data_IF_890288362024
#
_entry.id   IF_890288362024
#
_cell.length_a   1.000
_cell.length_b   1.000
_cell.length_c   1.000
_cell.angle_alpha   90.00
_cell.angle_beta   90.00
_cell.angle_gamma   90.00
#
_symmetry.space_group_name_H-M   'P 1'
#
loop_
_entity.id
_entity.type
_entity.pdbx_description
1 polymer ?
#
# COMPACT_ATOMS: atom_id res chain seq x y z
N UNK A 1 25.27 36.32 -37.78
CA UNK A 1 25.75 35.34 -37.33
C UNK A 1 24.94 35.09 -35.89
N UNK A 2 23.64 34.69 -35.70
CA UNK A 2 22.97 34.68 -34.57
C UNK A 2 23.38 33.56 -33.85
N UNK A 3 23.84 33.09 -32.98
CA UNK A 3 23.95 32.04 -31.89
C UNK A 3 22.59 31.24 -31.33
N UNK A 4 22.44 30.30 -32.06
CA UNK A 4 21.12 29.50 -31.25
C UNK A 4 21.76 28.93 -29.51
N UNK A 5 21.28 29.08 -28.77
CA UNK A 5 21.44 28.75 -27.48
C UNK A 5 20.81 27.56 -27.97
N UNK A 6 22.03 25.98 -27.47
CA UNK A 6 21.38 24.59 -27.10
C UNK A 6 20.56 24.46 -25.82
N UNK A 7 19.34 23.99 -26.04
CA UNK A 7 18.79 23.92 -24.88
C UNK A 7 18.44 22.19 -24.15
N UNK A 8 19.62 22.28 -23.59
CA UNK A 8 20.36 20.97 -22.75
C UNK A 8 19.11 20.52 -22.05
N UNK A 9 18.15 19.90 -22.40
CA UNK A 9 17.02 19.11 -21.65
C UNK A 9 17.64 17.98 -20.74
N UNK A 10 17.52 18.57 -19.41
CA UNK A 10 17.65 17.82 -18.04
C UNK A 10 17.12 16.41 -18.47
N UNK A 11 18.10 15.99 -18.32
CA UNK A 11 17.60 14.16 -17.82
C UNK A 11 17.74 13.88 -16.71
N UNK A 12 16.11 14.11 -16.42
CA UNK A 12 15.83 13.68 -14.63
C UNK A 12 16.33 12.30 -14.38
N UNK A 13 17.15 12.30 -13.50
CA UNK A 13 17.86 11.38 -12.80
C UNK A 13 16.38 10.21 -12.36
N UNK A 14 17.17 8.63 -12.35
CA UNK A 14 15.95 7.88 -12.14
C UNK A 14 15.18 8.30 -10.72
N UNK A 15 14.11 7.86 -10.17
CA UNK A 15 13.57 8.39 -8.53
C UNK A 15 14.53 7.70 -7.82
N UNK A 16 15.61 7.93 -7.18
CA UNK A 16 15.68 7.64 -5.65
C UNK A 16 15.00 6.94 -4.92
N UNK A 17 14.95 5.63 -4.84
CA UNK A 17 14.23 5.22 -3.15
C UNK A 17 14.75 5.65 -1.98
N UNK A 18 14.16 6.08 -1.43
CA UNK A 18 14.77 6.35 -0.08
C UNK A 18 15.74 5.18 0.70
N UNK A 19 16.71 5.17 0.56
CA UNK A 19 17.73 4.12 1.62
C UNK A 19 16.91 3.31 2.75
N UNK A 20 16.55 4.11 3.19
CA UNK A 20 15.16 3.30 4.53
C UNK A 20 14.22 2.15 3.90
N UNK A 21 13.53 2.70 2.83
CA UNK A 21 12.40 1.88 1.78
C UNK A 21 13.50 0.73 1.53
N UNK A 22 14.46 0.82 0.54
CA UNK A 22 15.38 -0.58 -0.12
C UNK A 22 15.81 -1.34 1.16
N UNK A 23 15.84 -0.76 2.47
CA UNK A 23 16.75 -1.82 3.85
C UNK A 23 15.13 -2.51 4.34
N UNK A 24 13.96 -1.95 4.24
CA UNK A 24 12.93 -2.31 4.54
C UNK A 24 12.35 -3.49 3.64
N UNK A 25 12.60 -3.47 2.60
CA UNK A 25 12.65 -4.11 1.58
C UNK A 25 12.93 -5.15 1.24
N UNK A 26 13.95 -5.22 1.58
CA UNK A 26 15.32 -6.47 2.09
C UNK A 26 15.19 -7.45 2.86
N UNK A 27 14.57 -6.54 4.12
CA UNK A 27 14.74 -7.36 5.09
C UNK A 27 12.98 -7.87 5.27
N UNK A 28 12.11 -7.51 4.76
CA UNK A 28 11.19 -7.93 4.26
C UNK A 28 11.01 -8.92 3.52
N UNK A 29 11.76 -8.75 2.38
CA UNK A 29 12.07 -10.17 1.23
C UNK A 29 12.87 -11.23 2.00
N UNK A 30 13.45 -11.14 2.78
CA UNK A 30 14.80 -11.91 3.20
C UNK A 30 13.70 -12.74 4.31
N UNK A 31 12.82 -11.85 5.32
CA UNK A 31 11.90 -12.38 6.40
C UNK A 31 10.88 -13.48 5.57
N UNK A 32 10.33 -12.74 4.39
CA UNK A 32 9.20 -13.60 4.71
C UNK A 32 9.83 -14.75 3.89
N UNK A 33 11.04 -15.10 3.00
CA UNK A 33 12.13 -16.11 2.39
C UNK A 33 12.13 -17.38 3.35
N UNK A 34 12.87 -16.65 4.34
CA UNK A 34 12.91 -17.66 5.81
C UNK A 34 11.44 -18.37 5.81
N UNK A 35 10.76 -17.63 6.18
CA UNK A 35 9.75 -17.76 7.07
C UNK A 35 8.69 -18.94 6.21
N UNK A 36 9.00 -18.63 4.63
CA UNK A 36 8.31 -19.54 3.87
C UNK A 36 9.09 -20.94 4.00
N UNK A 37 10.17 -21.11 3.72
CA UNK A 37 11.27 -22.19 4.29
C UNK A 37 11.34 -22.78 4.98
N UNK A 38 10.87 -21.95 6.88
CA UNK A 38 10.46 -23.03 8.08
C UNK A 38 9.14 -23.30 8.13
N UNK A 39 8.56 -22.90 7.25
CA UNK A 39 6.61 -23.06 6.76
C UNK A 39 6.68 -24.60 6.23
N UNK A 40 7.42 -24.95 5.39
CA UNK A 40 7.59 -25.95 4.19
C UNK A 40 8.59 -27.10 5.29
N UNK A 41 9.46 -26.65 5.88
CA UNK A 41 10.75 -27.59 6.90
C UNK A 41 10.24 -28.14 8.36
N UNK A 42 9.14 -26.96 8.54
CA UNK A 42 8.50 -27.51 10.18
C UNK A 42 7.45 -27.22 10.48
N UNK A 43 6.94 -25.97 9.99
CA UNK A 43 5.58 -25.73 10.19
C UNK A 43 4.17 -26.60 10.21
N UNK A 44 4.29 -26.87 8.56
CA UNK A 44 3.38 -27.92 8.04
C UNK A 44 2.60 -27.67 7.06
N UNK A 45 3.30 -26.43 6.19
CA UNK A 45 3.01 -25.93 4.59
C UNK A 45 2.49 -27.02 4.05
N UNK A 46 0.96 -27.09 3.73
CA UNK A 46 0.07 -28.43 3.07
C UNK A 46 0.65 -28.11 1.51
N UNK A 47 1.47 -26.80 0.78
CA UNK A 47 1.20 -26.84 -0.58
C UNK A 47 2.62 -27.61 -0.86
N UNK A 48 2.43 -28.13 -2.38
CA UNK A 48 3.70 -28.60 -3.01
C UNK A 48 4.65 -27.78 -2.91
N UNK A 49 5.85 -28.45 -2.82
CA UNK A 49 7.22 -27.92 -2.35
C UNK A 49 7.82 -27.02 -3.67
N UNK A 50 6.95 -27.21 -4.61
CA UNK A 50 7.00 -26.49 -6.22
C UNK A 50 6.49 -25.22 -5.92
N UNK A 51 5.46 -25.17 -5.41
CA UNK A 51 4.65 -23.64 -5.71
C UNK A 51 5.63 -22.55 -5.16
N UNK A 52 6.01 -22.07 -4.18
CA UNK A 52 7.07 -20.95 -4.28
C UNK A 52 8.06 -20.43 -5.03
N UNK A 53 7.98 -21.48 -5.72
CA UNK A 53 9.24 -21.39 -7.47
C UNK A 53 8.17 -20.68 -8.06
N UNK A 54 7.13 -21.87 -8.57
CA UNK A 54 6.12 -21.03 -9.35
C UNK A 54 5.70 -20.17 -9.35
N UNK A 55 5.17 -19.81 -8.10
CA UNK A 55 4.63 -18.11 -7.42
C UNK A 55 5.83 -17.17 -7.82
N UNK A 56 7.03 -17.62 -7.31
CA UNK A 56 8.45 -16.22 -7.47
C UNK A 56 8.48 -16.10 -9.45
N UNK A 57 8.46 -17.49 -10.05
CA UNK A 57 8.81 -17.03 -11.31
C UNK A 57 7.76 -16.44 -11.69
N UNK A 58 6.40 -16.61 -11.84
CA UNK A 58 5.56 -15.87 -12.42
C UNK A 58 5.65 -14.61 -11.93
N UNK A 59 5.65 -13.75 -10.52
CA UNK A 59 5.49 -12.86 -10.22
C UNK A 59 6.88 -11.92 -10.65
N UNK A 60 8.18 -12.58 -10.77
CA UNK A 60 9.10 -12.10 -11.80
C UNK A 60 8.84 -11.73 -13.02
N UNK A 61 8.36 -12.57 -13.78
CA UNK A 61 7.94 -12.68 -15.12
C UNK A 61 6.87 -11.62 -15.40
N UNK A 62 5.85 -11.45 -14.73
CA UNK A 62 5.31 -10.28 -14.60
C UNK A 62 5.37 -8.68 -14.23
N UNK A 63 6.41 -8.68 -13.19
CA UNK A 63 6.85 -7.29 -12.97
C UNK A 63 8.38 -6.91 -13.81
N UNK A 64 8.61 -7.90 -13.94
CA UNK A 64 9.87 -7.93 -15.61
C UNK A 64 9.02 -7.19 -16.76
N UNK A 65 7.98 -8.01 -17.20
CA UNK A 65 7.41 -7.93 -18.15
C UNK A 65 6.55 -6.23 -18.87
N UNK A 66 5.84 -6.18 -17.23
CA UNK A 66 5.27 -5.35 -17.25
C UNK A 66 6.17 -3.51 -16.79
N UNK A 67 7.04 -3.67 -16.29
CA UNK A 67 8.49 -2.83 -16.56
C UNK A 67 8.90 -2.53 -17.67
N UNK A 68 9.16 -3.27 -18.68
CA UNK A 68 9.53 -3.46 -19.91
C UNK A 68 8.34 -2.73 -20.70
N UNK A 69 7.58 -2.97 -20.72
CA UNK A 69 5.96 -2.18 -21.30
C UNK A 69 6.15 -0.74 -21.22
N UNK A 70 5.83 -0.90 -19.47
CA UNK A 70 5.92 0.50 -19.27
C UNK A 70 6.84 1.18 -19.53
N UNK A 71 7.97 0.72 -19.63
CA UNK A 71 9.16 1.72 -19.90
C UNK A 71 9.53 1.78 -21.47
N UNK A 72 9.12 0.94 -22.48
CA UNK A 72 8.82 0.80 -23.94
C UNK A 72 7.70 2.40 -24.30
N UNK A 73 6.69 2.24 -23.03
CA UNK A 73 5.65 3.10 -23.36
C UNK A 73 5.97 5.10 -22.95
N UNK A 74 6.80 4.96 -21.99
CA UNK A 74 7.34 6.05 -21.63
C UNK A 74 8.43 6.53 -22.25
N UNK A 75 9.20 5.93 -23.05
CA UNK A 75 10.22 6.07 -24.00
C UNK A 75 11.37 6.26 -22.87
N UNK A 76 11.52 5.50 -21.83
CA UNK A 76 12.56 5.43 -20.99
C UNK A 76 13.53 4.31 -20.15
N UNK A 77 14.59 4.03 -19.62
CA UNK A 77 15.73 3.19 -19.95
C UNK A 77 14.72 2.30 -18.57
N UNK A 78 14.34 1.03 -18.68
CA UNK A 78 13.81 -0.15 -17.76
C UNK A 78 14.51 0.38 -16.25
N UNK A 79 14.01 0.61 -15.07
CA UNK A 79 14.43 0.16 -13.64
C UNK A 79 15.00 -0.39 -13.06
N UNK A 80 15.03 -1.95 -13.71
CA UNK A 80 15.96 -2.85 -13.50
C UNK A 80 17.05 -2.61 -14.06
N UNK A 81 17.44 -1.96 -15.17
CA UNK A 81 18.86 -1.35 -16.05
C UNK A 81 19.42 -0.80 -15.21
N UNK A 82 19.16 0.02 -13.82
CA UNK A 82 19.66 0.91 -13.23
C UNK A 82 20.52 0.26 -12.59
N UNK A 83 22.29 0.44 -12.32
CA UNK A 83 23.22 -0.19 -11.09
C UNK A 83 23.20 -1.85 -11.66
N UNK A 84 23.24 -2.38 -12.78
CA UNK A 84 23.89 -3.63 -13.03
C UNK A 84 22.85 -4.86 -11.80
N UNK A 85 22.87 -5.51 -11.65
CA UNK A 85 22.40 -6.72 -10.49
C UNK A 85 21.85 -6.32 -9.60
N UNK A 86 23.04 -5.30 -8.79
CA UNK A 86 22.27 -5.11 -7.32
C UNK A 86 20.82 -4.03 -7.89
N UNK A 87 20.69 -3.22 -8.89
CA UNK A 87 19.24 -2.64 -9.45
C UNK A 87 18.25 -3.91 -9.64
N UNK A 88 18.75 -4.62 -10.69
CA UNK A 88 17.56 -5.69 -10.51
C UNK A 88 17.00 -6.21 -9.37
N UNK A 89 17.90 -6.98 -8.68
CA UNK A 89 17.25 -7.57 -7.37
C UNK A 89 16.66 -6.85 -6.12
N UNK A 90 16.91 -5.28 -6.39
CA UNK A 90 16.08 -4.10 -5.66
C UNK A 90 14.93 -3.37 -6.04
N UNK A 91 14.54 -3.79 -7.58
CA UNK A 91 13.73 -4.08 -8.28
C UNK A 91 12.41 -5.18 -8.26
N UNK A 92 13.18 -6.27 -7.81
CA UNK A 92 12.42 -7.32 -7.57
C UNK A 92 11.73 -7.86 -6.01
N UNK A 93 12.09 -7.01 -4.96
CA UNK A 93 12.02 -7.29 -3.81
C UNK A 93 10.13 -7.34 -3.49
N UNK A 94 9.64 -6.49 -4.23
CA UNK A 94 8.11 -5.83 -3.92
C UNK A 94 7.44 -6.94 -4.67
N UNK A 95 7.97 -7.47 -5.86
CA UNK A 95 7.32 -8.40 -6.41
C UNK A 95 7.93 -10.36 -5.80
N UNK A 96 8.99 -10.46 -5.34
CA UNK A 96 9.15 -11.08 -4.61
C UNK A 96 7.98 -11.82 -3.22
N UNK A 97 8.39 -9.99 -2.31
CA UNK A 97 7.25 -10.50 -1.21
C UNK A 97 5.84 -10.96 -1.34
N UNK A 98 5.08 -9.79 -2.68
CA UNK A 98 3.85 -10.28 -3.44
C UNK A 98 3.39 -11.68 -3.23
N UNK A 99 4.80 -12.34 -4.18
CA UNK A 99 4.31 -13.85 -4.56
C UNK A 99 4.46 -15.15 -3.10
N UNK A 100 5.69 -14.54 -2.89
CA UNK A 100 5.84 -15.52 -1.52
C UNK A 100 4.58 -15.41 -0.63
N UNK A 101 4.02 -13.95 -0.16
CA UNK A 101 3.06 -13.64 0.34
C UNK A 101 1.69 -14.72 -0.20
N UNK A 102 0.98 -14.40 -1.23
CA UNK A 102 0.50 -15.64 -1.97
C UNK A 102 0.31 -16.43 -2.03
N UNK A 103 1.25 -17.30 -2.08
CA UNK A 103 1.64 -18.97 -2.08
C UNK A 103 1.52 -19.12 -0.36
N UNK A 104 1.95 -18.80 0.52
CA UNK A 104 1.81 -18.62 1.83
C UNK A 104 0.47 -18.42 2.24
N UNK A 105 -0.81 -17.70 1.94
CA UNK A 105 -1.91 -17.39 2.67
C UNK A 105 -2.81 -18.00 1.79
N UNK A 106 -2.79 -18.25 0.83
CA UNK A 106 -4.08 -18.63 -0.40
C UNK A 106 -4.10 -20.65 -0.23
N UNK A 107 -5.05 -21.06 -0.22
CA UNK A 107 -5.21 -22.51 -0.25
C UNK A 107 -5.69 -22.52 -1.61
N UNK A 108 -5.42 -22.89 -2.57
CA UNK A 108 -6.25 -23.36 -3.97
C UNK A 108 -5.56 -24.71 -4.49
N UNK A 109 -6.22 -25.87 -3.36
CA UNK A 109 -6.09 -27.26 -3.25
C UNK A 109 -5.31 -27.66 -4.35
N UNK A 110 -5.29 -27.99 -5.52
CA UNK A 110 -4.65 -28.80 -6.11
C UNK A 110 -4.20 -28.07 -7.86
N UNK A 111 -4.76 -26.66 -7.70
CA UNK A 111 -5.12 -25.93 -8.70
C UNK A 111 -4.18 -24.68 -9.09
N UNK A 112 -3.16 -24.84 -9.58
CA UNK A 112 -1.49 -24.03 -9.48
C UNK A 112 -1.71 -22.97 -10.41
N UNK A 113 -2.81 -23.37 -11.51
CA UNK A 113 -3.26 -21.92 -12.32
C UNK A 113 -3.94 -21.20 -11.59
N UNK A 114 -4.53 -21.29 -10.05
CA UNK A 114 -5.16 -20.20 -9.57
C UNK A 114 -4.10 -19.44 -8.66
N UNK A 115 -3.40 -20.28 -8.56
CA UNK A 115 -2.14 -19.08 -7.90
C UNK A 115 -1.41 -18.37 -8.64
N UNK A 116 -1.11 -18.83 -9.84
CA UNK A 116 -0.66 -17.95 -11.18
C UNK A 116 -1.60 -17.03 -11.01
N UNK A 117 -3.06 -17.14 -11.95
CA UNK A 117 -3.55 -16.25 -11.99
C UNK A 117 -3.71 -14.84 -10.76
N UNK A 118 -3.88 -15.28 -9.27
CA UNK A 118 -3.85 -14.61 -8.10
C UNK A 118 -2.69 -13.85 -8.35
N UNK A 119 -1.66 -13.95 -8.43
CA UNK A 119 -0.13 -13.94 -8.31
C UNK A 119 0.15 -12.45 -9.93
N UNK A 120 -0.90 -12.97 -10.98
CA UNK A 120 -0.72 -11.87 -11.85
C UNK A 120 -1.43 -10.89 -11.81
N UNK A 121 -2.61 -11.03 -10.77
CA UNK A 121 -3.54 -10.33 -10.67
C UNK A 121 -2.70 -9.21 -9.44
N UNK A 122 -2.35 -9.65 -8.40
CA UNK A 122 -2.00 -9.04 -7.43
C UNK A 122 -0.39 -8.29 -7.70
N UNK A 123 0.35 -8.61 -8.70
CA UNK A 123 1.74 -8.07 -9.01
C UNK A 123 1.39 -6.82 -9.75
N UNK A 124 0.41 -7.27 -10.81
CA UNK A 124 -0.17 -6.12 -11.34
C UNK A 124 -0.93 -5.26 -11.10
N UNK A 125 -1.84 -5.43 -10.00
CA UNK A 125 -2.53 -3.72 -9.51
C UNK A 125 -1.75 -3.40 -9.04
N UNK A 126 -0.40 -3.35 -9.13
CA UNK A 126 0.86 -1.90 -8.90
C UNK A 126 0.63 -1.32 -10.18
N UNK A 127 0.40 -2.15 -11.19
CA UNK A 127 0.59 -1.20 -12.60
C UNK A 127 -0.82 -0.11 -12.99
N UNK A 128 -2.30 -1.23 -12.86
CA UNK A 128 -3.09 -0.47 -13.11
C UNK A 128 -3.96 0.53 -12.15
N UNK A 129 -3.64 0.17 -10.24
CA UNK A 129 -3.92 0.86 -9.92
C UNK A 129 -3.58 1.81 -8.70
N UNK A 130 -3.12 2.75 -9.46
CA UNK A 130 -2.15 4.10 -8.77
C UNK A 130 -2.78 5.56 -8.75
N UNK A 131 -3.01 6.04 -7.44
CA UNK A 131 -3.75 7.48 -7.46
C UNK A 131 -2.31 8.39 -7.04
N UNK A 132 -2.61 9.76 -7.13
CA UNK A 132 -2.11 10.89 -7.09
C UNK A 132 -1.40 10.76 -5.89
N UNK A 133 -0.74 10.77 -5.50
CA UNK A 133 -0.41 10.83 -4.38
C UNK A 133 1.38 11.94 -3.73
N UNK A 134 0.96 13.40 -3.60
CA UNK A 134 1.76 14.34 -3.27
C UNK A 134 2.34 14.62 -5.06
N UNK A 135 1.67 14.64 -6.00
CA UNK A 135 2.27 14.86 -7.17
C UNK A 135 2.93 13.75 -8.38
N UNK A 136 3.03 12.89 -6.85
CA UNK A 136 3.43 11.02 -7.56
C UNK A 136 1.98 9.91 -7.87
N UNK A 137 1.95 9.66 -8.92
CA UNK A 137 1.15 8.16 -8.99
C UNK A 137 1.76 7.00 -8.26
N UNK A 138 1.16 6.93 -7.44
CA UNK A 138 1.63 5.75 -6.16
C UNK A 138 0.25 4.65 -6.54
N UNK A 139 0.41 3.35 -6.08
CA UNK A 139 -0.36 2.27 -6.10
C UNK A 139 -0.84 2.47 -5.12
N UNK A 140 -2.06 2.14 -4.58
CA UNK A 140 -3.10 2.62 -3.20
C UNK A 140 -3.51 1.34 -2.54
N UNK A 141 -3.07 0.19 -3.63
CA UNK A 141 -3.75 -1.25 -3.18
C UNK A 141 -2.81 -2.36 -2.82
N UNK A 142 -3.06 -2.59 -1.70
CA UNK A 142 -2.05 -3.61 -1.19
C UNK A 142 -2.02 -5.04 -2.03
N UNK A 143 -0.74 -5.02 -2.96
CA UNK A 143 -1.07 -6.39 -3.95
C UNK A 143 -1.30 -7.83 -3.89
N UNK A 144 -0.83 -8.26 -2.48
CA UNK A 144 -1.31 -9.25 -1.63
C UNK A 144 -2.53 -9.75 -1.78
N UNK A 145 -3.25 -8.38 -0.83
CA UNK A 145 -4.58 -8.54 -0.11
C UNK A 145 -5.49 -8.33 -1.69
N UNK A 146 -5.51 -7.95 -2.63
CA UNK A 146 -5.97 -7.81 -3.55
C UNK A 146 -6.52 -9.18 -4.32
N UNK A 147 -4.98 -9.43 -4.19
CA UNK A 147 -4.72 -10.75 -5.26
C UNK A 147 -5.41 -12.01 -4.23
N UNK A 148 -5.39 -11.91 -2.89
CA UNK A 148 -6.32 -13.37 -2.50
C UNK A 148 -8.20 -12.78 -2.46
N UNK A 149 -8.26 -11.40 -2.19
CA UNK A 149 -9.90 -10.69 -2.43
C UNK A 149 -9.99 -10.75 -3.69
N UNK A 150 -9.48 -11.23 -4.86
CA UNK A 150 -10.19 -11.24 -6.03
C UNK A 150 -10.28 -12.67 -6.41
N UNK A 151 -9.23 -13.57 -5.85
CA UNK A 151 -9.56 -15.22 -5.67
C UNK A 151 -10.60 -15.40 -4.92
N UNK A 152 -10.87 -14.72 -3.85
CA UNK A 152 -11.99 -15.20 -3.10
C UNK A 152 -13.61 -15.12 -3.40
N UNK A 153 -13.16 -13.79 -4.54
CA UNK A 153 -14.59 -13.55 -4.88
C UNK A 153 -14.93 -14.14 -6.46
N UNK A 154 -13.49 -14.74 -7.28
CA UNK A 154 -14.21 -15.75 -8.69
C UNK A 154 -14.16 -17.18 -8.37
N UNK A 155 -13.59 -17.72 -7.69
CA UNK A 155 -13.26 -18.61 -7.28
C UNK A 155 -13.99 -19.36 -5.70
N UNK A 156 -15.28 -19.62 -5.23
CA UNK A 156 -15.54 -19.61 -4.02
C UNK A 156 -14.77 -21.35 -3.11
N UNK A 157 -14.29 -21.63 -4.19
CA UNK A 157 -13.90 -22.88 -3.69
C UNK A 157 -12.56 -22.75 -2.83
N UNK A 158 -12.11 -21.62 -3.47
CA UNK A 158 -10.71 -20.83 -2.69
C UNK A 158 -10.83 -20.56 -1.37
N UNK A 159 -9.63 -21.06 -0.68
CA UNK A 159 -9.72 -20.62 0.78
C UNK A 159 -8.33 -19.77 1.23
N UNK A 160 -8.50 -19.49 2.49
CA UNK A 160 -7.68 -18.63 2.87
C UNK A 160 -6.33 -20.01 3.45
N UNK A 161 -5.28 -20.18 3.37
CA UNK A 161 -4.46 -20.65 4.52
C UNK A 161 -5.14 -21.03 5.87
N UNK A 162 -4.96 -22.50 6.22
CA UNK A 162 -5.76 -22.00 7.48
C UNK A 162 -4.64 -22.16 8.98
N UNK A 163 -5.40 -21.72 10.25
CA UNK A 163 -4.16 -21.08 11.00
C UNK A 163 -3.40 -22.17 11.27
N UNK A 164 -3.80 -23.27 11.50
CA UNK A 164 -2.89 -24.88 11.85
C UNK A 164 -1.89 -25.25 11.09
N UNK A 165 -1.92 -24.40 9.74
CA UNK A 165 -1.32 -24.46 8.95
C UNK A 165 0.68 -23.87 8.81
N UNK A 166 0.25 -23.16 10.27
CA UNK A 166 1.80 -21.97 10.61
C UNK A 166 1.89 -22.99 11.75
N UNK A 167 1.34 -23.61 12.80
CA UNK A 167 1.74 -24.45 13.80
C UNK A 167 1.91 -26.03 14.21
N UNK A 168 1.35 -26.79 12.88
CA UNK A 168 1.16 -28.25 12.72
C UNK A 168 2.09 -29.23 13.42
N UNK A 169 3.18 -28.99 13.09
CA UNK A 169 4.26 -29.76 13.53
C UNK A 169 4.75 -29.33 14.76
N UNK A 170 4.31 -28.20 15.30
CA UNK A 170 5.09 -27.77 16.90
C UNK A 170 4.37 -27.61 17.67
N UNK A 171 4.78 -27.71 19.01
CA UNK A 171 4.44 -27.72 19.87
C UNK A 171 4.97 -27.08 21.31
N UNK A 172 4.56 -27.13 22.54
CA UNK A 172 4.63 -26.75 23.62
C UNK A 172 5.43 -25.34 23.07
N UNK A 173 6.42 -25.24 24.00
CA UNK A 173 7.29 -23.80 23.69
C UNK A 173 7.84 -23.42 22.35
N UNK A 174 7.99 -24.13 21.48
CA UNK A 174 8.31 -23.75 20.08
C UNK A 174 6.96 -22.78 19.12
N UNK A 175 6.06 -23.28 20.10
CA UNK A 175 4.44 -22.89 18.98
C UNK A 175 3.95 -21.31 19.69
N UNK A 176 4.93 -20.88 20.79
CA UNK A 176 4.79 -19.60 21.01
C UNK A 176 5.86 -18.91 20.52
N UNK A 177 7.22 -19.28 20.16
CA UNK A 177 8.45 -18.71 19.47
C UNK A 177 8.03 -18.32 18.23
N UNK A 178 7.49 -19.21 17.53
CA UNK A 178 6.98 -18.39 16.00
C UNK A 178 6.21 -17.28 16.08
N UNK A 179 5.02 -17.00 16.47
CA UNK A 179 4.30 -15.74 17.01
C UNK A 179 5.10 -15.28 17.24
N UNK A 180 6.01 -14.86 18.41
CA UNK A 180 6.72 -14.05 19.03
C UNK A 180 7.94 -13.81 18.15
N UNK A 181 8.96 -14.88 17.32
CA UNK A 181 9.30 -14.17 16.04
C UNK A 181 8.96 -13.18 15.41
N UNK A 182 7.91 -13.21 14.72
CA UNK A 182 6.86 -12.34 13.99
C UNK A 182 6.59 -11.07 14.61
N UNK A 183 6.10 -11.16 16.13
CA UNK A 183 5.92 -10.08 16.48
C UNK A 183 7.12 -9.11 17.30
N UNK A 184 8.18 -9.56 17.32
CA UNK A 184 9.84 -8.73 17.55
C UNK A 184 10.22 -8.22 16.08
N UNK A 185 9.99 -9.13 15.02
CA UNK A 185 10.72 -8.52 14.04
C UNK A 185 9.82 -7.53 13.09
N UNK A 186 8.35 -8.11 13.12
CA UNK A 186 7.28 -7.20 12.17
C UNK A 186 7.30 -5.74 13.33
N UNK A 187 7.42 -5.71 14.65
CA UNK A 187 7.39 -4.50 15.83
C UNK A 187 8.75 -3.95 15.35
N UNK A 188 9.81 -4.43 15.25
CA UNK A 188 10.99 -3.60 15.29
C UNK A 188 11.25 -3.20 13.49
N UNK A 189 10.15 -3.76 12.61
CA UNK A 189 10.61 -3.02 10.67
C UNK A 189 9.13 -1.95 11.14
N UNK A 190 8.22 -2.18 11.65
CA UNK A 190 6.91 -1.01 11.72
C UNK A 190 7.73 0.06 13.22
N UNK A 191 8.01 -0.17 13.88
CA UNK A 191 8.75 0.55 14.44
C UNK A 191 10.02 1.34 14.21
N UNK A 192 10.79 1.03 13.51
CA UNK A 192 11.85 1.51 13.29
C UNK A 192 11.95 2.01 11.43
N UNK A 193 11.73 1.28 10.79
CA UNK A 193 11.70 1.60 9.25
C UNK A 193 10.99 2.51 8.81
N UNK A 194 9.50 1.87 9.01
CA UNK A 194 7.88 2.11 8.05
C UNK A 194 7.42 2.94 8.84
N UNK A 195 7.16 3.33 10.46
CA UNK A 195 6.57 4.44 10.89
C UNK A 195 4.84 4.00 11.32
N UNK A 196 4.83 2.31 11.28
CA UNK A 196 3.25 2.11 11.25
C UNK A 196 2.49 2.13 12.79
N UNK A 197 3.30 1.93 13.68
CA UNK A 197 2.78 2.02 15.12
C UNK A 197 1.43 2.22 15.20
N UNK A 198 1.06 3.67 14.69
CA UNK A 198 -0.45 3.71 15.46
C UNK A 198 -1.29 3.31 14.13
N UNK A 199 -0.87 2.53 13.79
CA UNK A 199 -2.15 2.34 12.33
C UNK A 199 -1.84 0.70 13.10
N UNK A 200 -1.11 -0.02 13.78
CA UNK A 200 -1.12 -1.16 14.08
C UNK A 200 -1.86 -1.31 15.57
N UNK A 201 -1.80 -0.10 16.39
CA UNK A 201 -2.68 -0.15 17.81
C UNK A 201 -3.84 0.67 17.30
N UNK A 202 -4.22 1.04 16.44
CA UNK A 202 -5.65 1.40 15.97
C UNK A 202 -6.12 0.39 15.49
N UNK A 203 -5.43 -0.68 14.80
CA UNK A 203 -6.31 -1.88 14.13
C UNK A 203 -6.55 -3.11 15.56
N UNK A 204 -4.96 -2.96 16.09
CA UNK A 204 -5.85 -4.04 17.36
C UNK A 204 -6.99 -3.60 18.29
N UNK A 205 -6.85 -2.32 18.67
CA UNK A 205 -7.48 -1.93 19.86
C UNK A 205 -8.95 -1.79 19.26
N UNK A 206 -9.33 -1.16 17.76
CA UNK A 206 -10.76 -1.16 17.24
C UNK A 206 -11.02 -2.55 17.01
N UNK A 207 -10.49 -4.01 16.30
CA UNK A 207 -10.79 -4.96 16.01
C UNK A 207 -11.26 -5.69 17.66
N UNK A 208 -10.59 -5.47 18.91
CA UNK A 208 -10.65 -6.10 20.29
C UNK A 208 -12.43 -5.18 20.47
N UNK A 209 -12.25 -3.95 20.18
CA UNK A 209 -13.84 -3.55 20.21
C UNK A 209 -15.22 -3.39 19.69
N UNK A 210 -14.78 -3.88 18.45
CA UNK A 210 -15.55 -4.53 17.31
C UNK A 210 -16.17 -5.90 17.59
N UNK A 211 -14.82 -7.16 18.16
CA UNK A 211 -15.13 -8.52 18.27
C UNK A 211 -16.13 -8.30 19.49
N UNK A 212 -15.83 -7.52 20.86
CA UNK A 212 -16.78 -7.09 21.72
C UNK A 212 -18.48 -6.70 21.74
N UNK A 213 -18.27 -5.70 20.78
CA UNK A 213 -19.64 -4.91 20.17
C UNK A 213 -20.45 -6.50 19.46
N UNK A 214 -19.80 -7.39 18.50
CA UNK A 214 -20.16 -8.15 18.27
C UNK A 214 -20.88 -9.52 18.83
N UNK A 215 -20.34 -9.44 19.91
CA UNK A 215 -20.63 -10.44 20.98
C UNK A 215 -21.69 -9.69 21.98
N UNK A 216 -22.07 -8.50 22.18
CA UNK A 216 -22.72 -7.92 23.04
C UNK A 216 -24.11 -8.45 22.00
N UNK A 217 -24.01 -7.59 20.88
CA UNK A 217 -25.39 -6.83 19.78
C UNK A 217 -25.72 -8.03 19.09
N UNK A 218 -25.17 -9.43 18.48
CA UNK A 218 -25.13 -9.91 17.75
C UNK A 218 -24.57 -11.73 17.89
N UNK A 219 -25.04 -11.83 18.96
CA UNK A 219 -24.65 -13.44 19.54
C UNK A 219 -23.73 -14.10 19.03
N UNK A 220 -22.05 -13.59 19.21
CA UNK A 220 -21.22 -13.82 18.33
C UNK A 220 -20.64 -14.11 19.95
N UNK A 221 -19.78 -15.54 20.10
CA UNK A 221 -19.03 -15.48 21.14
C UNK A 221 -17.61 -14.70 20.87
N UNK A 222 -17.48 -13.85 22.13
CA UNK A 222 -16.88 -12.84 22.39
C UNK A 222 -15.10 -13.50 22.48
N UNK A 223 -15.35 -14.90 23.34
CA UNK A 223 -13.48 -15.30 23.07
C UNK A 223 -13.18 -15.75 22.18
N UNK A 224 -14.27 -16.51 20.95
CA UNK A 224 -14.00 -17.35 19.44
C UNK A 224 -13.68 -15.83 18.58
N UNK A 225 -14.10 -14.78 18.69
CA UNK A 225 -13.83 -13.71 17.68
C UNK A 225 -12.74 -13.15 18.07
N UNK A 226 -12.40 -13.11 19.58
CA UNK A 226 -10.95 -11.97 20.25
C UNK A 226 -9.93 -13.72 19.58
N UNK A 227 -10.56 -14.71 20.18
CA UNK A 227 -9.10 -15.91 19.62
C UNK A 227 -8.42 -15.46 18.33
N UNK A 228 -8.94 -15.19 17.38
CA UNK A 228 -8.41 -14.62 16.10
C UNK A 228 -6.74 -14.22 16.40
N UNK A 229 -7.20 -13.40 17.34
CA UNK A 229 -6.21 -12.09 17.77
C UNK A 229 -4.44 -13.05 17.99
N UNK A 230 -4.97 -14.45 18.55
CA UNK A 230 -3.69 -15.05 19.01
C UNK A 230 -3.24 -16.00 17.73
N UNK A 231 -3.98 -15.81 16.46
CA UNK A 231 -3.69 -16.76 15.28
C UNK A 231 -2.62 -16.64 14.74
N UNK A 232 -1.30 -16.71 13.87
CA UNK A 232 -0.05 -16.02 13.38
C UNK A 232 -0.90 -15.68 12.41
N UNK A 233 -1.47 -16.13 11.62
CA UNK A 233 -2.01 -15.11 10.43
C UNK A 233 -2.81 -13.70 10.87
N UNK A 234 -3.44 -13.65 12.17
CA UNK A 234 -3.32 -12.57 12.53
C UNK A 234 -2.25 -11.84 12.78
N UNK A 235 -1.14 -12.10 13.36
CA UNK A 235 -0.14 -11.61 13.55
C UNK A 235 0.97 -11.09 12.31
N UNK A 236 0.95 -11.87 11.57
CA UNK A 236 1.15 -12.03 10.02
C UNK A 236 1.04 -10.75 9.22
N UNK A 237 -0.81 -10.43 9.26
CA UNK A 237 -1.15 -10.07 8.19
C UNK A 237 -1.05 -8.37 9.35
N UNK A 238 -1.19 -8.67 10.61
CA UNK A 238 -0.80 -7.02 11.46
C UNK A 238 0.29 -6.83 11.15
N UNK A 239 1.40 -7.48 10.66
CA UNK A 239 2.97 -6.85 10.79
C UNK A 239 3.42 -6.50 9.56
N UNK A 240 2.95 -7.49 8.59
CA UNK A 240 3.59 -7.41 7.10
C UNK A 240 2.55 -7.28 5.96
N UNK A 241 1.46 -6.95 6.31
CA UNK A 241 -0.14 -6.80 5.16
C UNK A 241 -0.70 -5.51 5.23
N UNK A 242 -1.08 -5.29 6.25
CA UNK A 242 -2.14 -4.19 6.66
C UNK A 242 -0.80 -2.39 6.77
N UNK A 243 0.32 -2.64 7.39
CA UNK A 243 1.43 -2.02 7.55
C UNK A 243 1.86 -1.73 6.46
N UNK A 244 1.85 -2.27 5.16
CA UNK A 244 2.58 -1.96 3.85
C UNK A 244 2.53 -0.67 3.89
N UNK A 245 4.08 0.07 3.51
CA UNK A 245 4.12 1.38 3.29
C UNK A 245 3.67 1.73 2.30
N UNK A 246 3.90 0.56 1.66
CA UNK A 246 3.09 1.31 -0.01
C UNK A 246 1.75 1.96 -0.78
N UNK A 247 0.92 1.90 0.88
CA UNK A 247 -0.51 1.30 0.87
C UNK A 247 -0.95 1.86 1.99
N UNK A 248 -0.10 2.09 2.87
CA UNK A 248 -1.26 2.41 3.77
C UNK A 248 0.00 3.91 4.58
N UNK A 249 -0.88 5.09 4.91
CA UNK A 249 -1.03 6.57 5.06
C UNK A 249 0.40 6.63 5.69
N UNK A 250 0.53 8.06 6.41
CA UNK A 250 1.84 8.40 6.15
C UNK A 250 1.56 9.00 7.84
N UNK A 251 0.54 10.07 7.68
CA UNK A 251 0.39 10.81 8.95
C UNK A 251 -0.80 9.83 10.25
N UNK A 252 0.07 10.31 11.29
CA UNK A 252 -0.62 9.42 12.37
C UNK A 252 -2.13 9.06 12.60
N UNK A 253 -2.92 10.29 12.48
CA UNK A 253 -4.34 10.25 12.27
C UNK A 253 -4.86 9.79 11.33
N UNK A 254 -4.13 10.07 10.23
CA UNK A 254 -5.08 8.98 8.79
C UNK A 254 -4.61 7.67 9.00
N UNK A 255 -3.37 7.05 9.69
CA UNK A 255 -3.01 5.52 9.94
C UNK A 255 -3.98 4.89 10.98
N UNK A 256 -4.76 5.89 12.09
CA UNK A 256 -5.41 5.64 13.08
C UNK A 256 -6.72 5.23 12.23
N UNK A 257 -6.91 6.36 11.26
CA UNK A 257 -8.47 6.29 10.65
C UNK A 257 -8.25 5.08 9.67
N UNK A 258 -7.01 4.74 8.89
CA UNK A 258 -7.25 3.33 8.41
C UNK A 258 -7.16 2.40 8.88
N UNK A 259 -6.44 2.20 10.44
CA UNK A 259 -6.11 0.63 11.02
C UNK A 259 -7.85 0.67 11.65
N UNK A 260 -8.37 1.32 12.13
CA UNK A 260 -10.13 1.20 12.56
C UNK A 260 -11.04 1.17 11.49
N UNK A 261 -10.58 1.94 10.20
CA UNK A 261 -11.36 1.68 8.82
C UNK A 261 -11.57 0.44 9.06
N UNK A 262 -10.38 -0.58 8.89
CA UNK A 262 -9.94 -1.71 8.33
C UNK A 262 -10.82 -2.75 9.43
N UNK A 263 -10.36 -2.54 10.68
CA UNK A 263 -11.25 -3.55 11.67
C UNK A 263 -12.75 -3.05 11.75
N UNK A 264 -13.45 -1.99 11.14
CA UNK A 264 -15.22 -1.89 11.72
C UNK A 264 -15.49 -2.46 9.98
N UNK A 265 -14.89 -2.04 9.02
CA UNK A 265 -15.00 -2.80 7.92
C UNK A 265 -14.96 -4.62 7.74
N UNK A 266 -14.24 -5.22 8.76
CA UNK A 266 -14.01 -6.53 8.81
C UNK A 266 -15.18 -6.80 10.25
N UNK A 267 -15.65 -6.19 11.03
CA UNK A 267 -16.64 -6.25 12.00
C UNK A 267 -17.93 -6.44 11.28
N UNK A 268 -18.11 -6.03 10.31
CA UNK A 268 -19.40 -5.57 9.04
C UNK A 268 -19.68 -6.55 8.77
N UNK A 269 -18.47 -7.30 7.56
CA UNK A 269 -18.78 -8.34 6.68
C UNK A 269 -18.84 -9.84 7.70
N UNK A 270 -18.72 -9.49 8.83
CA UNK A 270 -18.40 -11.07 9.86
C UNK A 270 -20.45 -11.05 10.13
N UNK A 271 -20.59 -9.84 10.26
CA UNK A 271 -21.65 -9.88 10.78
C UNK A 271 -22.69 -9.52 9.17
N UNK A 272 -22.20 -9.65 8.27
CA UNK A 272 -23.31 -10.17 7.12
C UNK A 272 -22.73 -11.46 7.17
N UNK A 273 -22.09 -12.49 7.95
CA UNK A 273 -21.86 -13.98 7.38
C UNK A 273 -20.87 -13.60 5.79
N UNK A 274 -20.02 -12.88 5.93
CA UNK A 274 -18.99 -13.28 4.81
C UNK A 274 -17.65 -13.42 5.77
N UNK A 275 -17.11 -14.56 5.19
CA UNK A 275 -15.61 -15.25 5.26
C UNK A 275 -14.68 -14.43 5.09
N UNK A 276 -13.76 -14.73 5.51
CA UNK A 276 -12.21 -14.60 5.13
C UNK A 276 -12.28 -12.43 4.98
N UNK A 277 -12.96 -12.23 6.00
CA UNK A 277 -12.76 -10.63 5.75
C UNK A 277 -11.71 -9.60 6.13
N UNK A 278 -11.31 -10.31 6.89
CA UNK A 278 -9.88 -9.60 6.79
C UNK A 278 -9.28 -9.03 6.09
N UNK A 279 -9.01 -10.05 4.57
CA UNK A 279 -8.48 -9.46 3.57
C UNK A 279 -9.68 -8.62 2.38
N UNK A 280 -10.74 -8.83 2.53
CA UNK A 280 -11.49 -8.43 2.06
C UNK A 280 -11.94 -6.73 2.34
N UNK A 281 -11.67 -6.82 3.96
CA UNK A 281 -11.95 -5.32 4.88
C UNK A 281 -10.58 -4.54 4.03
N UNK A 282 -9.47 -5.11 4.06
CA UNK A 282 -8.11 -4.08 4.00
C UNK A 282 -8.29 -3.46 2.19
N UNK A 283 -8.60 -4.49 1.38
CA UNK A 283 -9.22 -4.67 -0.20
C UNK A 283 -10.48 -3.50 -0.14
N UNK A 284 -11.66 -3.38 0.25
CA UNK A 284 -12.39 -1.94 0.26
C UNK A 284 -11.75 -0.73 0.90
N UNK A 285 -11.11 -0.75 2.12
CA UNK A 285 -10.58 0.54 2.75
C UNK A 285 -9.36 0.87 2.07
N UNK A 286 -8.65 0.48 1.13
CA UNK A 286 -7.93 0.65 0.18
C UNK A 286 -8.26 1.17 -1.02
N UNK A 287 -9.48 0.65 -1.38
CA UNK A 287 -10.53 1.17 -2.66
C UNK A 287 -11.14 2.44 -2.26
N UNK A 288 -11.60 2.59 -1.43
CA UNK A 288 -12.43 3.78 -0.42
C UNK A 288 -10.98 4.95 -0.63
N UNK A 289 -9.53 4.55 0.23
CA UNK A 289 -8.70 5.58 0.73
C UNK A 289 -8.44 5.87 -1.18
N UNK A 290 -8.52 5.10 -2.30
CA UNK A 290 -7.97 5.30 -3.50
C UNK A 290 -8.78 6.48 -4.19
N UNK A 291 -10.01 5.77 -4.08
CA UNK A 291 -11.29 6.58 -4.67
C UNK A 291 -11.07 8.33 -4.20
N UNK A 292 -10.64 8.65 -2.58
CA UNK A 292 -10.89 9.77 -1.62
C UNK A 292 -9.58 10.45 -2.57
N UNK A 293 -8.80 9.49 -2.71
CA UNK A 293 -7.43 10.43 -3.19
C UNK A 293 -7.85 10.84 -4.62
N UNK A 294 -8.35 10.53 -5.39
CA UNK A 294 -8.76 10.96 -6.66
C UNK A 294 -10.26 11.90 -6.38
N UNK A 295 -10.58 11.96 -6.17
CA UNK A 295 -11.87 13.01 -5.68
C UNK A 295 -11.16 14.19 -5.38
N UNK A 296 -9.97 14.09 -4.10
CA UNK A 296 -9.29 15.51 -3.63
C UNK A 296 -8.52 15.93 -5.28
N UNK A 297 -7.74 14.90 -5.70
CA UNK A 297 -7.31 15.24 -7.13
C UNK A 297 -8.24 16.55 -8.17
N UNK A 298 -9.40 15.64 -8.46
CA UNK A 298 -10.27 16.43 -9.21
C UNK A 298 -10.27 17.49 -8.43
N UNK A 299 -10.98 18.13 -7.56
CA UNK A 299 -11.40 18.67 -6.79
C UNK A 299 -10.40 19.94 -6.45
N UNK A 300 -9.04 19.60 -6.19
CA UNK A 300 -8.02 20.63 -6.38
C UNK A 300 -7.86 20.93 -7.89
N UNK A 301 -7.25 20.23 -8.70
CA UNK A 301 -7.47 20.67 -10.32
C UNK A 301 -9.08 21.57 -10.88
N UNK A 302 -9.90 21.35 -10.02
CA UNK A 302 -11.13 22.31 -10.45
C UNK A 302 -10.93 23.86 -9.77
N UNK A 303 -10.79 23.56 -8.50
CA UNK A 303 -10.06 24.86 -7.72
C UNK A 303 -8.93 25.74 -7.87
N UNK A 304 -8.23 25.01 -8.57
CA UNK A 304 -6.64 25.72 -10.03
C UNK A 304 -7.28 26.29 -10.76
N UNK A 305 -7.80 25.52 -11.78
CA UNK A 305 -8.77 26.45 -13.16
C UNK A 305 -9.89 27.34 -12.53
N UNK A 306 -10.64 26.87 -11.45
CA UNK A 306 -11.30 28.59 -11.30
C UNK A 306 -10.25 29.53 -10.54
N UNK A 307 -9.29 29.44 -9.55
CA UNK A 307 -8.13 30.68 -9.64
C UNK A 307 -7.35 30.92 -10.47
N UNK A 308 -7.26 30.07 -11.32
CA UNK A 308 -6.65 30.69 -12.44
C UNK A 308 -7.55 31.65 -13.76
N UNK A 309 -8.62 31.12 -13.61
CA UNK A 309 -9.73 32.13 -14.68
C UNK A 309 -10.27 33.53 -13.64
N UNK A 310 -10.42 33.15 -12.31
CA UNK A 310 -10.56 34.51 -11.11
C UNK A 310 -8.93 35.68 -12.20
N UNK A 311 -8.06 34.95 -11.52
CA UNK A 311 -6.93 35.57 -11.97
C UNK A 311 -6.38 36.70 -13.53
N UNK A 312 -7.02 35.31 -14.69
CA UNK A 312 -6.89 36.15 -15.77
C UNK A 312 -7.85 36.98 -16.23
N UNK A 313 -9.25 36.92 -15.06
CA UNK A 313 -10.54 38.34 -15.21
C UNK A 313 -9.99 39.13 -14.53
N UNK A 314 -9.08 39.01 -13.60
CA UNK A 314 -8.74 40.46 -12.75
C UNK A 314 -7.41 40.92 -13.30
N UNK A 315 -7.03 40.30 -14.57
CA UNK A 315 -5.58 40.91 -14.82
C UNK A 315 -6.43 41.31 -16.28
N UNK A 316 -7.50 41.31 -16.57
CA UNK A 316 -7.76 41.83 -17.66
C UNK A 316 -8.23 43.19 -17.91
N UNK A 317 -7.85 44.00 -19.04
CA UNK A 317 -7.74 45.25 -19.06
C UNK A 317 -9.14 45.63 -18.70
N UNK A 318 -9.74 46.50 -18.11
CA UNK A 318 -11.16 47.20 -18.03
C UNK A 318 -11.17 48.06 -19.41
N UNK A 319 -11.72 47.35 -20.44
CA UNK A 319 -12.07 48.21 -21.62
C UNK A 319 -13.48 49.29 -21.37
N UNK A 320 -13.50 50.19 -20.87
CA UNK A 320 -14.75 51.01 -21.41
C UNK A 320 -14.94 51.01 -22.85
N UNK A 321 -15.95 51.35 -22.88
CA UNK A 321 -16.65 51.09 -24.43
C UNK A 321 -16.42 52.01 -25.27
N UNK A 322 -15.55 53.09 -25.14
CA UNK A 322 -14.81 53.64 -26.35
C UNK A 322 -13.32 53.20 -26.64
N UNK A 323 -13.06 51.87 -26.53
CA UNK A 323 -11.40 51.11 -27.01
C UNK A 323 -10.04 51.87 -26.57
N UNK A 324 -10.53 52.59 -25.43
CA UNK A 324 -9.14 53.02 -24.67
C UNK A 324 -8.68 52.75 -23.45
N UNK A 325 -7.60 51.80 -23.60
CA UNK A 325 -6.66 50.83 -22.21
C UNK A 325 -7.12 51.81 -21.20
N UNK A 326 -7.70 51.96 -20.07
CA UNK A 326 -7.38 52.59 -18.63
C UNK A 326 -6.87 51.38 -17.85
N UNK A 327 -5.68 52.15 -17.45
CA UNK A 327 -4.92 51.39 -16.71
C UNK A 327 -4.72 51.56 -15.13
N UNK A 328 -5.93 50.47 -15.02
CA UNK A 328 -6.02 50.74 -13.40
C UNK A 328 -4.99 51.24 -12.45
N UNK A 329 -4.60 52.02 -12.27
CA UNK A 329 -3.56 52.66 -10.94
C UNK A 329 -4.34 51.73 -10.11
N UNK A 330 -3.83 50.69 -9.37
CA UNK A 330 -4.31 50.35 -7.98
C UNK A 330 -2.63 50.19 -7.09
N UNK A 331 -3.37 51.29 -6.41
CA UNK A 331 -1.63 51.76 -5.20
C UNK A 331 -1.16 50.81 -4.75
N UNK A 332 -0.09 50.82 -4.80
CA UNK A 332 0.99 49.75 -4.74
C UNK A 332 0.92 49.58 -2.88
N UNK A 333 0.90 48.89 -2.34
CA UNK A 333 0.35 48.37 -0.86
C UNK A 333 2.04 49.14 -0.12
N UNK A 334 1.51 49.72 1.20
CA UNK A 334 2.66 50.96 1.42
C UNK A 334 3.87 49.51 2.12
N UNK A 335 4.83 50.14 1.67
CA UNK A 335 6.28 49.22 2.48
C UNK A 335 5.76 49.85 4.03
N UNK A 336 5.37 48.76 4.61
CA UNK A 336 5.49 48.84 6.41
C UNK A 336 6.95 48.14 6.41
N UNK A 337 8.41 48.80 6.68
CA UNK A 337 8.84 49.29 7.82
C UNK A 337 8.83 48.77 9.05
N UNK A 338 8.52 47.39 9.89
CA UNK A 338 9.11 47.03 11.29
C UNK A 338 9.48 45.95 11.33
N UNK A 339 10.35 45.35 11.94
CA UNK A 339 10.96 43.95 12.63
C UNK A 339 10.27 43.65 13.38
N UNK A 340 9.11 42.64 13.64
CA UNK A 340 9.49 41.93 14.72
C UNK A 340 8.83 40.56 14.38
N UNK A 341 9.69 39.16 14.84
CA UNK A 341 9.24 38.28 14.14
C UNK A 341 8.00 37.31 14.98
N UNK A 342 7.43 37.01 13.99
CA UNK A 342 6.76 35.72 14.32
C UNK A 342 6.36 35.16 13.08
N UNK A 343 6.84 33.57 13.18
CA UNK A 343 6.61 32.52 12.08
C UNK A 343 5.14 31.75 12.32
N UNK A 344 4.43 32.31 11.26
CA UNK A 344 3.22 31.84 11.12
C UNK A 344 3.40 30.53 9.95
N UNK A 345 3.21 29.38 10.21
CA UNK A 345 3.69 27.99 9.58
C UNK A 345 1.89 27.91 8.60
N UNK A 346 2.24 28.32 7.57
CA UNK A 346 0.98 27.86 6.61
C UNK A 346 0.33 26.43 6.71
N UNK A 347 -0.87 26.36 7.11
CA UNK A 347 -1.34 24.80 6.97
C UNK A 347 -1.60 24.35 5.67
N UNK A 348 -1.24 23.47 5.12
CA UNK A 348 -1.04 22.72 3.59
C UNK A 348 -2.38 21.50 4.63
N UNK A 349 -3.32 21.45 4.45
CA UNK A 349 -4.31 20.66 4.83
C UNK A 349 -3.72 19.35 3.88
#
# INVERSE_FOLDING_TARGET
>A
MIGMAENTTSTAAPPRHDPKVTIALRNFAMSISVFNIIGYALLGFEQPWIWPFIALATGYTVEIGLEALAARVDHRAPRYAGRGVRGMVEFLYPAHITSLAMNMLIYVNDQVWVLIFGVVVAVGTKWVLRAPVRGRLRHYMNPSNFGIAVLLLIFPWVNIAPPYHFTEHVSGFVDWLVPGIIILGGTMLNGKLTGRMWLIGAWVITFALQAIVRGIFFDTSIPAALGMMTGVAFILFTNYMVTDPGTSPSKPASQIAFGAGVAIIYGFLMVAHIAYGIFLATAIVCLVRGLFLWGLHFSNKAREEFEAKQRAEAAAPETNGDGKVTVSLTPAPPATLDGTGEDKKVVRT
#
